data_IF_128828816906
#
_entry.id   IF_128828816906
#
_cell.length_a   1.000
_cell.length_b   1.000
_cell.length_c   1.000
_cell.angle_alpha   90.00
_cell.angle_beta   90.00
_cell.angle_gamma   90.00
#
_symmetry.space_group_name_H-M   'P 1'
#
loop_
_entity.id
_entity.type
_entity.pdbx_description
1 polymer ?
#
# COMPACT_ATOMS: atom_id res chain seq x y z
N UNK A 1 -11.26 18.79 -9.80
CA UNK A 1 -10.49 19.26 -10.01
C UNK A 1 -9.13 19.46 -9.58
N UNK A 2 -9.50 19.70 -7.41
CA UNK A 2 -8.18 19.72 -6.84
C UNK A 2 -7.75 18.16 -6.45
N UNK A 3 -8.43 17.09 -6.56
CA UNK A 3 -7.78 15.97 -6.31
C UNK A 3 -7.10 15.32 -6.56
N UNK A 4 -7.75 15.87 -8.46
CA UNK A 4 -6.77 15.29 -9.69
C UNK A 4 -5.32 16.32 -9.78
N UNK A 5 -4.70 17.43 -8.79
CA UNK A 5 -4.37 18.40 -9.14
C UNK A 5 -3.41 17.58 -8.10
N UNK A 6 -3.96 17.09 -6.76
CA UNK A 6 -3.34 16.10 -5.86
C UNK A 6 -2.41 14.82 -6.47
N UNK A 7 -3.42 14.09 -7.26
CA UNK A 7 -2.95 12.84 -7.41
C UNK A 7 -1.31 13.02 -8.34
N UNK A 8 -1.46 14.09 -9.11
CA UNK A 8 -0.28 14.09 -9.75
C UNK A 8 1.32 14.49 -9.54
N UNK A 9 0.42 14.84 -8.04
CA UNK A 9 1.96 15.05 -7.47
C UNK A 9 2.52 13.82 -6.57
N UNK A 10 1.67 12.67 -6.48
CA UNK A 10 2.02 11.56 -5.48
C UNK A 10 3.21 11.20 -6.23
N UNK A 11 4.54 10.22 -5.62
CA UNK A 11 5.08 9.64 -5.95
C UNK A 11 5.56 8.45 -4.87
N UNK A 12 4.18 8.29 -3.82
CA UNK A 12 4.24 7.31 -2.60
C UNK A 12 2.86 6.48 -2.18
N UNK A 13 3.35 5.92 -1.68
CA UNK A 13 1.83 4.91 -1.18
C UNK A 13 1.76 4.59 0.38
N UNK A 14 1.23 5.02 1.56
CA UNK A 14 1.16 4.28 2.46
C UNK A 14 -0.21 3.74 2.92
N UNK A 15 0.05 2.65 3.96
CA UNK A 15 -1.19 1.62 3.80
C UNK A 15 -1.23 1.73 5.26
N UNK A 16 -2.75 2.03 5.90
CA UNK A 16 -2.70 1.10 7.17
C UNK A 16 -2.97 -0.61 6.87
N UNK A 17 -3.03 -1.47 7.86
CA UNK A 17 -3.36 -2.42 7.98
C UNK A 17 -4.96 -2.81 8.03
N UNK A 18 -4.94 -3.21 9.04
CA UNK A 18 -6.14 -3.37 10.38
C UNK A 18 -7.15 -2.40 9.94
N UNK A 19 -7.77 -2.75 9.43
CA UNK A 19 -9.31 -1.84 9.14
C UNK A 19 -9.39 -1.14 7.62
N UNK A 20 -8.29 -1.54 6.53
CA UNK A 20 -7.69 -1.09 5.28
C UNK A 20 -7.77 -2.44 4.34
N UNK A 21 -6.94 -3.30 4.73
CA UNK A 21 -7.09 -4.69 3.35
C UNK A 21 -7.67 -5.53 4.50
N UNK A 22 -8.45 -5.30 5.49
CA UNK A 22 -9.28 -6.22 6.26
C UNK A 22 -9.80 -5.46 7.40
N UNK A 23 -11.15 -6.16 7.77
CA UNK A 23 -11.95 -5.14 8.73
C UNK A 23 -11.56 -5.29 10.21
N UNK A 24 -10.18 -5.71 10.44
CA UNK A 24 -9.62 -5.28 11.58
C UNK A 24 -9.98 -6.23 12.54
N UNK A 25 -10.85 -7.73 12.30
CA UNK A 25 -11.02 -9.38 13.31
C UNK A 25 -9.22 -9.68 13.20
N UNK A 26 -9.56 -10.29 14.42
CA UNK A 26 -8.24 -10.76 15.23
C UNK A 26 -9.10 -11.92 15.78
N UNK A 27 -8.55 -13.06 15.79
CA UNK A 27 -8.73 -14.49 16.46
C UNK A 27 -7.67 -14.97 17.08
N UNK A 28 -7.36 -16.28 17.56
CA UNK A 28 -5.98 -16.70 18.16
C UNK A 28 -4.96 -16.50 17.64
N UNK A 29 -5.28 -16.36 15.98
CA UNK A 29 -3.91 -16.18 15.30
C UNK A 29 -3.12 -14.50 15.02
N UNK A 30 -4.39 -13.91 15.90
CA UNK A 30 -3.95 -12.73 15.81
C UNK A 30 -3.38 -12.11 14.10
N UNK A 31 -3.82 -12.92 13.06
CA UNK A 31 -3.86 -12.44 11.68
C UNK A 31 -4.82 -12.41 11.38
N UNK A 32 -4.43 -11.08 10.44
CA UNK A 32 -6.12 -10.41 9.30
C UNK A 32 -5.43 -11.48 7.89
N UNK A 33 -6.61 -11.53 7.27
CA UNK A 33 -6.53 -12.11 5.78
C UNK A 33 -6.41 -10.74 4.48
N UNK A 34 -6.05 -11.21 3.68
CA UNK A 34 -6.10 -10.22 2.56
C UNK A 34 -6.65 -10.72 0.96
N UNK A 35 -7.01 -9.92 0.38
CA UNK A 35 -8.17 -10.19 -0.90
C UNK A 35 -7.32 -10.09 -2.19
N UNK A 36 -7.22 -11.20 -3.28
CA UNK A 36 -6.49 -11.09 -4.30
C UNK A 36 -7.30 -9.76 -5.51
N UNK A 37 -8.38 -9.38 -5.00
CA UNK A 37 -8.67 -8.38 -5.49
C UNK A 37 -7.99 -7.18 -5.31
N UNK A 38 -7.51 -6.95 -4.07
CA UNK A 38 -6.58 -5.81 -3.48
C UNK A 38 -5.89 -5.61 -3.87
N UNK A 39 -4.82 -7.01 -4.35
CA UNK A 39 -3.76 -7.16 -3.97
C UNK A 39 -3.40 -6.87 -6.09
N UNK A 40 -4.30 -7.13 -6.87
CA UNK A 40 -4.75 -6.92 -8.08
C UNK A 40 -4.83 -5.26 -8.38
N UNK A 41 -5.29 -4.79 -7.44
CA UNK A 41 -5.37 -3.17 -7.43
C UNK A 41 -3.97 -2.43 -7.46
N UNK A 42 -3.66 -3.01 -5.61
CA UNK A 42 -1.57 -2.75 -5.63
C UNK A 42 -1.12 -3.08 -7.22
N UNK A 43 -1.08 -4.06 -7.80
CA UNK A 43 -0.48 -3.98 -9.01
C UNK A 43 -0.66 -3.12 -10.07
N UNK A 44 -1.85 -2.90 -10.06
CA UNK A 44 -2.52 -2.37 -11.53
C UNK A 44 -2.09 -0.88 -11.41
N UNK A 45 -2.17 -0.17 -9.80
CA UNK A 45 -1.91 0.87 -9.39
C UNK A 45 -0.58 1.26 -9.52
N UNK A 46 0.56 0.46 -9.48
CA UNK A 46 1.99 0.39 -9.36
C UNK A 46 2.40 0.65 -10.93
N UNK A 47 1.79 -0.38 -11.64
CA UNK A 47 2.09 -0.21 -13.03
C UNK A 47 1.30 0.79 -14.13
N UNK A 48 0.28 1.49 -13.30
CA UNK A 48 -0.37 2.50 -14.08
C UNK A 48 0.77 3.89 -13.86
N UNK A 49 1.60 3.97 -12.24
CA UNK A 49 2.39 4.95 -12.39
C UNK A 49 3.57 4.59 -12.98
N UNK A 50 4.35 3.58 -12.79
CA UNK A 50 5.62 3.22 -13.88
C UNK A 50 4.85 3.48 -15.33
N UNK A 51 3.88 3.01 -15.77
CA UNK A 51 3.71 4.04 -17.03
C UNK A 51 4.19 5.34 -17.60
N UNK A 52 3.61 5.98 -16.31
CA UNK A 52 3.68 7.47 -16.63
C UNK A 52 5.18 7.89 -16.47
N UNK A 53 5.90 7.38 -15.36
CA UNK A 53 7.28 7.53 -14.38
C UNK A 53 8.16 6.71 -14.89
N UNK A 54 7.96 5.29 -16.19
CA UNK A 54 9.35 4.53 -16.03
C UNK A 54 10.19 4.51 -14.69
N UNK A 55 9.54 4.41 -13.83
CA UNK A 55 9.71 4.39 -12.59
C UNK A 55 8.63 3.37 -11.30
N UNK A 56 9.22 2.82 -10.54
CA UNK A 56 8.18 2.03 -9.01
C UNK A 56 8.20 3.32 -8.38
N UNK A 57 6.44 3.56 -7.89
CA UNK A 57 6.09 4.65 -6.65
C UNK A 57 6.69 3.79 -5.72
N UNK A 58 7.15 4.43 -4.51
CA UNK A 58 7.46 3.69 -3.27
C UNK A 58 5.99 3.74 -2.37
N UNK A 59 6.08 2.29 -2.16
CA UNK A 59 4.57 1.92 -1.29
C UNK A 59 5.17 0.85 -0.23
N UNK A 60 4.13 1.27 0.83
CA UNK A 60 4.73 0.34 2.28
C UNK A 60 3.45 0.74 3.30
N UNK A 61 3.53 -0.76 4.73
CA UNK A 61 2.30 -0.52 5.29
C UNK A 61 2.98 0.36 6.47
N UNK A 62 2.42 0.24 7.17
CA UNK A 62 2.48 0.86 8.85
C UNK A 62 1.66 0.49 9.63
N UNK A 63 1.81 -0.43 10.29
CA UNK A 63 0.48 -0.47 10.80
C UNK A 63 0.98 -0.97 12.42
N UNK A 64 0.23 -0.58 13.33
CA UNK A 64 0.45 -0.86 15.14
C UNK A 64 0.90 -1.46 15.73
N UNK A 65 0.14 -2.98 14.95
CA UNK A 65 0.50 -4.37 15.20
C UNK A 65 1.45 -4.84 14.60
N UNK A 66 1.63 -5.92 14.99
CA UNK A 66 2.85 -7.16 14.93
C UNK A 66 1.83 -8.39 13.85
N UNK A 67 1.82 -8.23 12.76
CA UNK A 67 0.68 -9.23 11.77
C UNK A 67 1.78 -9.69 10.49
N UNK A 68 1.90 -11.03 10.83
CA UNK A 68 2.17 -11.90 9.97
C UNK A 68 1.61 -12.10 8.68
N UNK A 69 0.87 -11.60 8.37
CA UNK A 69 0.14 -11.20 7.24
C UNK A 69 0.12 -10.12 6.24
N UNK A 70 0.61 -9.37 6.67
CA UNK A 70 0.68 -7.86 6.36
C UNK A 70 2.35 -8.17 5.60
N UNK A 71 3.47 -8.88 6.54
CA UNK A 71 4.40 -9.23 6.14
C UNK A 71 4.62 -10.18 5.14
N UNK A 72 3.88 -11.13 4.86
CA UNK A 72 3.86 -11.70 3.70
C UNK A 72 3.03 -11.58 2.37
N UNK A 73 2.00 -10.94 2.58
CA UNK A 73 1.46 -9.61 1.86
C UNK A 73 2.52 -8.89 0.76
N UNK A 74 3.03 -8.12 1.58
CA UNK A 74 4.01 -7.03 1.51
C UNK A 74 5.61 -7.54 0.79
N UNK A 75 5.55 -8.96 1.06
CA UNK A 75 7.00 -9.52 0.87
C UNK A 75 6.25 -9.96 -0.66
N UNK A 76 5.35 -10.45 -0.57
CA UNK A 76 4.95 -11.42 -1.89
C UNK A 76 4.50 -9.69 -3.43
N UNK A 77 4.05 -9.07 -2.70
CA UNK A 77 3.67 -8.16 -3.57
C UNK A 77 5.13 -7.22 -3.75
N UNK A 78 6.16 -7.14 -3.57
CA UNK A 78 7.00 -6.67 -3.32
C UNK A 78 7.26 -5.04 -3.50
N UNK A 79 6.53 -4.75 -1.92
CA UNK A 79 6.36 -3.48 -1.28
C UNK A 79 8.11 -3.01 -0.65
N UNK A 80 8.41 -1.85 -1.20
CA UNK A 80 9.35 -1.15 -0.40
C UNK A 80 9.67 -1.29 1.26
N UNK A 81 8.71 -0.89 1.59
CA UNK A 81 8.35 -1.07 3.38
C UNK A 81 7.59 -1.60 4.18
N UNK A 82 7.79 -2.47 5.29
CA UNK A 82 6.79 -2.77 6.25
C UNK A 82 7.08 -2.36 7.13
N UNK A 83 6.50 -1.69 8.23
CA UNK A 83 6.09 -1.03 9.45
C UNK A 83 5.88 -1.98 10.49
N UNK A 84 6.15 -2.62 11.54
CA UNK A 84 5.19 -2.65 12.21
C UNK A 84 5.43 -3.29 13.39
N UNK A 85 4.35 -2.83 14.89
CA UNK A 85 4.30 -2.80 15.88
C UNK A 85 4.74 -0.96 16.55
N UNK A 86 4.32 -0.56 15.41
CA UNK A 86 5.00 1.02 14.91
C UNK A 86 3.71 1.93 16.13
N UNK A 87 4.06 2.28 17.39
CA UNK A 87 3.82 3.15 18.41
C UNK A 87 3.29 4.89 17.79
N UNK A 88 3.94 5.54 17.36
CA UNK A 88 3.77 6.50 16.86
C UNK A 88 3.93 6.64 14.99
N UNK A 89 3.23 6.53 14.85
CA UNK A 89 3.26 6.31 13.07
C UNK A 89 3.69 7.21 12.38
N UNK A 90 3.83 8.75 12.74
CA UNK A 90 4.51 10.13 12.25
C UNK A 90 6.13 9.77 12.18
N UNK A 91 6.24 8.78 12.68
CA UNK A 91 8.20 8.25 12.86
C UNK A 91 7.98 8.04 12.02
N UNK A 92 7.59 6.80 11.71
CA UNK A 92 7.68 5.59 10.42
C UNK A 92 6.95 5.97 8.90
N UNK A 93 5.99 7.21 9.15
CA UNK A 93 5.70 8.05 7.92
C UNK A 93 7.19 8.39 7.77
N UNK A 94 7.81 9.84 8.10
CA UNK A 94 8.96 10.48 7.88
C UNK A 94 10.26 9.58 8.11
N UNK A 95 10.72 7.88 7.90
CA UNK A 95 11.42 7.33 7.89
C UNK A 95 11.51 6.93 6.77
N UNK A 96 9.91 6.62 6.30
CA UNK A 96 9.56 6.12 4.42
C UNK A 96 10.08 6.79 3.50
N UNK A 97 9.89 8.53 4.40
CA UNK A 97 10.04 9.58 3.33
C UNK A 97 11.46 9.82 3.09
N UNK A 98 12.18 9.60 4.16
CA UNK A 98 13.58 9.81 3.75
C UNK A 98 13.97 8.62 3.05
N UNK A 99 13.57 7.22 2.97
CA UNK A 99 14.16 5.89 2.07
C UNK A 99 13.46 6.19 0.74
N UNK A 100 12.01 6.82 0.51
CA UNK A 100 11.78 7.73 -0.55
C UNK A 100 12.32 8.23 -1.13
N UNK A 101 13.28 9.49 -0.69
CA UNK A 101 13.54 10.74 -0.96
C UNK A 101 12.45 11.28 -1.44
N UNK A 102 11.58 11.18 -0.72
CA UNK A 102 9.69 12.42 -0.71
C UNK A 102 9.81 13.19 0.34
N UNK A 103 8.91 14.00 0.41
CA UNK A 103 8.03 15.10 1.27
C UNK A 103 7.25 14.00 1.38
N UNK A 104 6.58 13.92 2.90
CA UNK A 104 5.12 13.76 3.35
C UNK A 104 3.63 14.33 1.92
N UNK A 105 3.84 15.30 1.29
CA UNK A 105 2.98 15.73 0.59
C UNK A 105 3.21 15.73 -0.61
N UNK A 106 4.30 14.28 -0.93
CA UNK A 106 3.75 13.37 -2.05
C UNK A 106 3.34 11.97 -1.96
N UNK A 107 2.97 11.71 -0.57
CA UNK A 107 2.43 10.60 -0.13
C UNK A 107 1.42 10.55 -0.73
N UNK A 108 0.41 9.48 -0.83
CA UNK A 108 -0.87 9.53 -0.36
C UNK A 108 -0.73 8.66 1.06
N UNK A 109 -1.92 9.09 1.70
CA UNK A 109 -2.10 8.23 2.76
C UNK A 109 -3.57 7.36 2.93
N UNK A 110 -3.52 5.90 3.11
CA UNK A 110 -4.88 5.01 3.38
C UNK A 110 -4.87 4.49 4.50
N UNK A 111 -6.07 4.90 5.14
CA UNK A 111 -6.09 4.47 6.50
C UNK A 111 -7.82 4.32 7.24
N UNK A 112 -7.54 4.15 8.46
CA UNK A 112 -9.37 3.88 8.73
C UNK A 112 -9.96 4.59 10.11
N UNK A 113 -8.44 4.86 11.22
CA UNK A 113 -8.86 4.93 12.38
C UNK A 113 -8.04 6.13 13.07
N UNK A 114 -8.14 6.72 14.28
CA UNK A 114 -7.92 7.48 14.98
C UNK A 114 -5.98 7.62 14.96
N UNK A 115 -5.67 6.32 15.25
CA UNK A 115 -4.34 6.17 15.65
C UNK A 115 -3.40 6.49 14.10
N UNK A 116 -4.02 6.88 13.28
CA UNK A 116 -3.27 7.21 11.63
C UNK A 116 -3.13 8.64 11.50
N UNK A 117 -3.99 9.53 12.31
CA UNK A 117 -4.10 10.95 12.56
C UNK A 117 -2.44 11.85 12.19
N UNK A 118 -1.66 10.68 12.95
CA UNK A 118 -0.32 11.32 13.23
C UNK A 118 0.41 11.33 11.81
N UNK A 119 0.29 10.18 11.08
CA UNK A 119 1.07 10.39 9.82
C UNK A 119 -0.24 10.59 8.51
N UNK A 120 -1.15 10.93 8.76
CA UNK A 120 -2.14 11.43 7.93
C UNK A 120 -1.76 12.95 7.58
N UNK A 121 -1.82 13.45 9.05
CA UNK A 121 -1.62 15.15 8.46
C UNK A 121 -1.07 15.46 7.63
N UNK A 122 0.19 15.41 7.43
CA UNK A 122 1.55 16.08 6.96
C UNK A 122 1.51 15.17 5.27
N UNK A 123 0.25 14.31 4.77
CA UNK A 123 0.30 13.71 3.60
C UNK A 123 -0.68 14.83 2.49
N UNK A 124 0.03 14.41 1.43
CA UNK A 124 -0.30 15.35 0.15
C UNK A 124 -1.92 14.83 -0.17
N UNK A 125 -2.42 13.59 -0.01
CA UNK A 125 -3.38 12.75 -0.51
C UNK A 125 -4.11 12.03 0.56
N UNK A 126 -5.44 12.35 1.10
CA UNK A 126 -5.47 10.94 2.39
C UNK A 126 -7.08 10.47 1.90
N UNK A 127 -6.80 9.15 2.41
CA UNK A 127 -7.94 8.47 1.73
C UNK A 127 -8.55 7.92 3.10
N UNK A 128 -9.39 8.31 3.46
CA UNK A 128 -10.34 7.35 4.28
C UNK A 128 -10.88 6.50 4.08
N UNK A 129 -10.77 5.31 4.16
CA UNK A 129 -11.53 3.70 3.90
C UNK A 129 -12.99 3.88 5.04
N UNK A 130 -14.15 3.55 4.28
CA UNK A 130 -14.99 3.95 5.10
C UNK A 130 -15.41 3.06 6.33
N UNK A 131 -15.87 3.55 7.51
CA UNK A 131 -16.22 2.24 8.60
C UNK A 131 -17.73 2.74 8.78
N UNK A 132 -18.55 2.03 9.52
CA UNK A 132 -20.04 2.30 9.73
C UNK A 132 -19.75 2.79 11.18
N UNK A 133 -19.34 2.06 11.73
CA UNK A 133 -19.00 2.03 13.16
C UNK A 133 -18.66 3.28 13.79
N UNK A 134 -17.84 4.22 13.22
CA UNK A 134 -17.25 5.95 13.56
C UNK A 134 -18.14 6.64 12.57
N UNK A 135 -19.02 6.91 12.90
CA UNK A 135 -18.97 8.18 12.23
C UNK A 135 -18.81 9.43 12.56
N UNK A 136 -18.69 9.36 14.27
CA UNK A 136 -18.37 10.99 14.99
C UNK A 136 -16.47 11.24 14.14
N UNK A 137 -15.70 9.86 13.85
CA UNK A 137 -14.39 9.61 13.69
C UNK A 137 -14.53 10.68 11.61
N UNK A 138 -15.59 9.72 11.26
CA UNK A 138 -15.88 10.21 9.74
C UNK A 138 -16.07 12.10 9.70
N UNK A 139 -16.59 12.50 11.18
CA UNK A 139 -17.57 13.93 10.65
C UNK A 139 -16.08 15.09 11.05
N UNK A 140 -15.30 14.61 12.67
CA UNK A 140 -13.90 14.93 12.42
C UNK A 140 -12.86 14.98 11.76
N UNK A 141 -12.86 14.00 10.79
CA UNK A 141 -11.67 13.69 9.83
C UNK A 141 -12.32 15.45 8.91
N UNK A 142 -13.57 14.99 8.32
CA UNK A 142 -13.92 16.10 6.82
C UNK A 142 -13.83 17.70 7.84
N UNK A 143 -14.20 17.86 8.92
CA UNK A 143 -14.34 18.80 9.60
C UNK A 143 -12.95 19.60 9.90
N UNK A 144 -11.87 18.68 9.85
CA UNK A 144 -10.36 19.13 10.32
C UNK A 144 -9.52 19.09 8.72
N UNK A 145 -10.14 18.24 7.80
CA UNK A 145 -10.05 18.20 6.14
C UNK A 145 -8.29 17.43 6.66
N UNK A 146 -8.98 16.15 6.97
CA UNK A 146 -8.64 15.09 7.17
C UNK A 146 -8.60 14.20 6.52
N UNK A 147 -9.45 14.14 5.51
CA UNK A 147 -9.53 13.18 4.38
C UNK A 147 -9.82 13.63 3.01
N UNK A 148 -9.46 13.51 1.95
CA UNK A 148 -9.72 14.09 0.54
C UNK A 148 -10.55 13.25 0.00
N UNK A 149 -11.12 12.20 0.14
CA UNK A 149 -11.77 11.35 0.00
C UNK A 149 -12.07 10.44 1.04
N UNK A 150 -13.62 9.68 1.03
CA UNK A 150 -13.78 8.43 1.56
C UNK A 150 -13.85 7.70 0.69
N UNK A 151 -14.13 5.99 0.68
CA UNK A 151 -14.28 5.03 0.33
C UNK A 151 -15.88 4.79 0.19
N UNK A 152 -16.23 4.54 -1.24
CA UNK A 152 -18.01 3.79 -0.59
C UNK A 152 -17.81 2.22 -0.43
N UNK A 153 -16.91 1.72 -0.59
CA UNK A 153 -16.84 0.17 0.10
C UNK A 153 -16.05 0.17 1.42
N UNK A 154 -16.44 -0.12 2.20
CA UNK A 154 -15.54 -0.85 3.32
C UNK A 154 -14.34 -2.00 3.42
N UNK A 155 -13.29 -1.63 4.44
CA UNK A 155 -11.98 -2.72 3.82
C UNK A 155 -12.60 -4.50 4.07
N UNK A 156 -14.00 -4.89 4.23
CA UNK A 156 -14.25 -6.12 4.22
C UNK A 156 -14.73 -6.26 2.54
N UNK A 157 -15.07 -5.33 1.69
CA UNK A 157 -15.10 -5.03 0.30
C UNK A 157 -14.06 -4.38 -0.42
N UNK A 158 -13.24 -4.67 -0.40
CA UNK A 158 -12.18 -4.34 -1.29
C UNK A 158 -11.93 -2.93 -1.02
N UNK A 159 -11.79 -2.31 -0.15
CA UNK A 159 -11.67 -0.93 0.04
C UNK A 159 -10.53 -0.14 -0.66
N UNK A 160 -9.08 -0.97 -0.71
CA UNK A 160 -8.15 -0.64 -1.33
C UNK A 160 -7.88 -0.97 -3.18
N UNK A 161 -8.98 -2.30 -3.42
CA UNK A 161 -9.34 -1.84 -4.69
C UNK A 161 -10.18 -0.69 -5.20
N UNK A 162 -10.87 -0.18 -4.43
CA UNK A 162 -11.23 1.49 -4.69
C UNK A 162 -10.26 2.63 -4.87
N UNK A 163 -9.26 2.75 -3.63
CA UNK A 163 -8.36 3.42 -4.05
C UNK A 163 -7.68 3.16 -5.48
N UNK A 164 -7.00 2.12 -5.46
CA UNK A 164 -6.06 1.74 -7.06
C UNK A 164 -7.07 2.48 -8.10
N UNK A 165 -7.92 2.16 -8.41
CA UNK A 165 -8.98 2.51 -9.35
C UNK A 165 -9.61 4.18 -9.66
N UNK A 166 -9.44 4.73 -7.91
CA UNK A 166 -9.66 6.38 -8.05
C UNK A 166 -8.32 7.20 -8.39
N UNK A 167 -7.20 6.42 -8.39
CA UNK A 167 -5.92 7.75 -8.21
C UNK A 167 -5.52 6.80 -9.60
N UNK A 168 -5.76 5.50 -10.40
CA UNK A 168 -5.78 5.52 -12.05
C UNK A 168 -6.98 6.22 -12.77
N UNK A 169 -7.82 6.39 -12.04
CA UNK A 169 -8.61 7.06 -13.26
C UNK A 169 -8.84 9.12 -12.91
N UNK A 170 -7.90 9.27 -11.51
CA UNK A 170 -7.61 10.74 -11.81
C UNK A 170 -6.32 11.11 -12.31
N UNK A 171 -5.24 9.90 -12.71
CA UNK A 171 -4.24 9.90 -13.62
C UNK A 171 -4.32 10.13 -15.13
N UNK A 172 -5.52 9.29 -15.67
CA UNK A 172 -6.72 9.66 -16.86
C UNK A 172 -5.86 8.29 -17.47
N UNK A 173 -4.93 7.26 -16.91
CA UNK A 173 -4.52 6.21 -17.70
C UNK A 173 -4.95 4.58 -17.20
N UNK A 174 -6.34 4.51 -16.61
CA UNK A 174 -6.47 3.51 -16.11
C UNK A 174 -6.97 2.69 -17.14
N UNK A 175 -7.79 2.62 -18.28
CA UNK A 175 -8.16 2.05 -19.46
C UNK A 175 -6.86 1.27 -20.01
N UNK A 176 -6.27 2.19 -20.52
CA UNK A 176 -4.70 1.97 -21.33
C UNK A 176 -3.98 0.76 -20.14
N UNK A 177 -3.91 1.24 -19.13
CA UNK A 177 -3.24 0.14 -18.22
C UNK A 177 -3.70 -1.21 -18.36
N UNK A 178 -5.40 -1.47 -18.13
CA UNK A 178 -5.62 -2.54 -18.12
C UNK A 178 -5.49 -3.52 -19.61
N UNK A 179 -5.70 -2.99 -20.38
CA UNK A 179 -5.42 -3.12 -22.31
C UNK A 179 -3.98 -3.75 -21.85
N UNK A 180 -2.92 -3.21 -21.82
CA UNK A 180 -1.51 -3.51 -21.69
C UNK A 180 -1.45 -5.10 -21.19
N UNK A 181 -2.21 -4.76 -19.73
CA UNK A 181 -1.97 -5.78 -18.73
C UNK A 181 -2.60 -7.29 -19.52
N UNK A 182 -3.78 -6.89 -20.00
CA UNK A 182 -4.33 -8.07 -20.46
C UNK A 182 -3.97 -8.45 -21.45
N UNK A 183 -3.37 -7.49 -22.37
CA UNK A 183 -2.40 -7.92 -23.97
C UNK A 183 -0.94 -8.39 -23.60
N UNK A 184 -0.53 -8.12 -22.16
CA UNK A 184 0.97 -8.83 -21.55
C UNK A 184 1.95 -8.43 -22.16
N UNK A 185 1.40 -7.29 -22.94
CA UNK A 185 2.93 -6.28 -23.69
C UNK A 185 3.73 -6.49 -23.16
N UNK A 186 5.02 -5.63 -24.36
CA UNK A 186 6.49 -5.28 -23.63
C UNK A 186 6.40 -4.58 -22.26
N UNK A 187 5.41 -3.56 -22.19
CA UNK A 187 5.40 -3.04 -20.72
C UNK A 187 4.90 -3.22 -19.60
N UNK A 188 4.14 -4.44 -19.72
CA UNK A 188 3.88 -5.00 -18.44
C UNK A 188 5.01 -5.84 -18.60
N UNK A 189 5.79 -6.49 -19.49
CA UNK A 189 6.31 -7.38 -18.75
C UNK A 189 8.04 -6.17 -18.45
N UNK A 190 8.37 -5.66 -18.61
CA UNK A 190 9.53 -4.91 -18.06
C UNK A 190 9.14 -4.00 -16.82
N UNK A 191 7.55 -3.78 -16.44
CA UNK A 191 7.24 -3.33 -14.66
C UNK A 191 7.76 -4.84 -13.96
N UNK A 192 6.79 -5.52 -14.41
CA UNK A 192 6.83 -7.44 -13.80
C UNK A 192 8.15 -7.37 -13.71
N UNK A 193 9.30 -7.38 -14.59
CA UNK A 193 10.40 -7.55 -14.19
C UNK A 193 11.14 -6.46 -12.87
N UNK A 194 11.05 -5.04 -12.87
CA UNK A 194 11.21 -4.51 -12.07
C UNK A 194 10.76 -4.23 -11.07
N UNK A 195 9.02 -4.74 -10.68
CA UNK A 195 8.24 -4.98 -9.28
C UNK A 195 9.68 -6.14 -8.78
N UNK A 196 9.35 -7.25 -9.60
CA UNK A 196 9.74 -8.49 -8.84
C UNK A 196 11.22 -8.40 -8.21
N UNK A 197 12.12 -7.31 -9.07
CA UNK A 197 13.44 -7.38 -8.76
C UNK A 197 13.53 -6.41 -7.51
N UNK A 198 12.25 -5.75 -6.72
CA UNK A 198 12.15 -5.05 -5.83
C UNK A 198 11.98 -5.83 -4.14
N UNK A 199 13.13 -5.37 -3.39
CA UNK A 199 13.07 -6.62 -2.32
C UNK A 199 12.51 -5.43 -0.99
N UNK A 200 11.71 -6.41 -0.49
CA UNK A 200 10.95 -5.41 1.37
C UNK A 200 11.29 -5.49 2.05
N UNK A 201 11.69 -4.32 2.36
CA UNK A 201 12.53 -4.30 3.91
C UNK A 201 11.48 -3.75 5.04
N UNK A 202 11.67 -4.90 6.13
CA UNK A 202 11.15 -4.59 7.36
C UNK A 202 11.46 -3.83 8.48
N UNK A 203 10.36 -3.52 9.34
CA UNK A 203 11.53 -2.46 10.27
C UNK A 203 10.21 -2.62 11.75
N UNK A 204 10.70 -2.42 12.58
CA UNK A 204 9.69 -2.28 13.91
C UNK A 204 9.67 -1.14 14.68
N UNK A 205 9.38 -0.94 15.93
CA UNK A 205 9.68 0.20 16.85
C UNK A 205 9.76 -0.23 18.15
N UNK A 206 11.31 0.26 18.30
CA UNK A 206 11.78 -0.15 19.68
C UNK A 206 12.68 1.51 20.23
N UNK A 207 12.62 1.05 21.30
CA UNK A 207 13.24 2.56 22.40
C UNK A 207 13.07 3.88 21.57
N UNK A 208 11.33 4.29 21.19
CA UNK A 208 11.55 5.74 20.42
C UNK A 208 11.79 5.65 19.19
N UNK A 209 12.74 4.45 17.90
CA UNK A 209 13.21 5.03 16.97
C UNK A 209 12.12 3.65 16.23
N UNK A 210 12.33 3.93 14.80
CA UNK A 210 12.15 2.65 13.39
C UNK A 210 13.16 2.19 13.50
N UNK A 211 13.96 1.08 13.88
CA UNK A 211 14.74 0.25 13.30
C UNK A 211 14.28 -1.16 12.41
N UNK A 212 15.66 -1.00 11.66
CA UNK A 212 15.52 -2.35 10.77
C UNK A 212 15.14 -3.63 11.73
N UNK A 213 14.03 -4.38 11.18
CA UNK A 213 13.85 -5.94 11.55
C UNK A 213 14.87 -6.91 10.82
N UNK A 214 15.52 -8.01 11.20
CA UNK A 214 15.83 -9.05 10.53
C UNK A 214 14.51 -9.52 9.84
N UNK A 215 14.41 -9.79 8.84
CA UNK A 215 13.41 -9.99 7.94
C UNK A 215 12.74 -11.48 8.20
N UNK A 216 12.04 -11.99 9.14
CA UNK A 216 11.24 -13.29 9.19
C UNK A 216 11.15 -13.58 8.24
N UNK A 217 11.73 -13.20 6.52
CA UNK A 217 11.21 -13.65 5.06
C UNK A 217 12.17 -15.26 5.25
N UNK A 218 13.24 -15.38 5.84
CA UNK A 218 13.84 -16.56 5.38
C UNK A 218 13.57 -17.86 5.74
N UNK A 219 12.44 -17.76 6.30
CA UNK A 219 11.82 -19.08 7.06
C UNK A 219 10.97 -19.69 6.06
N UNK A 220 10.58 -18.58 5.17
CA UNK A 220 9.54 -18.92 4.03
C UNK A 220 9.91 -18.88 2.56
N UNK A 221 11.42 -18.92 2.23
CA UNK A 221 12.17 -19.38 1.27
C UNK A 221 12.47 -21.07 0.90
N UNK A 222 12.38 -22.12 2.42
CA UNK A 222 12.49 -23.14 1.74
C UNK A 222 11.14 -24.33 1.61
N UNK A 223 10.23 -23.64 0.77
CA UNK A 223 9.40 -24.52 0.74
C UNK A 223 8.67 -24.14 -0.73
N UNK A 224 9.16 -23.18 -1.88
CA UNK A 224 9.24 -23.13 -3.33
C UNK A 224 9.37 -24.12 -3.86
N UNK A 225 8.77 -25.19 -4.67
CA UNK A 225 8.87 -25.95 -5.55
C UNK A 225 9.53 -25.20 -6.69
N UNK A 226 10.96 -26.02 -6.98
CA UNK A 226 11.80 -25.96 -8.00
C UNK A 226 10.60 -25.77 -9.50
N UNK A 227 10.89 -24.21 -10.28
CA UNK A 227 10.08 -23.91 -11.21
C UNK A 227 9.97 -25.16 -12.48
N UNK A 228 9.28 -24.70 -12.85
CA UNK A 228 9.11 -26.36 -14.28
C UNK A 228 10.30 -26.10 -15.40
N UNK A 229 10.86 -26.82 -15.28
CA UNK A 229 12.15 -26.42 -16.64
C UNK A 229 11.78 -25.63 -17.78
N UNK A 230 12.94 -24.66 -18.06
CA UNK A 230 12.46 -23.59 -19.41
C UNK A 230 12.45 -24.95 -20.18
N UNK A 231 11.33 -24.75 -21.12
CA UNK A 231 10.78 -25.94 -22.33
C UNK A 231 11.69 -25.13 -23.25
N UNK A 232 13.22 -25.69 -23.77
CA UNK A 232 13.46 -25.33 -25.18
C UNK A 232 12.21 -25.17 -26.20
N UNK A 233 12.66 -24.36 -27.36
CA UNK A 233 11.68 -24.19 -27.96
C UNK A 233 12.62 -24.92 -29.38
N UNK A 234 12.35 -26.22 -29.96
CA UNK A 234 12.84 -26.42 -31.09
C UNK A 234 12.25 -25.18 -32.18
#
# INVERSE_FOLDING_TARGET
>A
LELKKKAGTIHGFIFDWDGVFHPGQKGQSNSGVFSETDSMGINMLRYGYWRQHQRLPFIAIISGEKDKTAIKFAGREHFDGVYMGIKDKKHALDHACTKANVTPRQMVCVFDDIIDISMVKPCGLKIQVQRTANPMFMQYTKENRLCDYITAHTARDNAVRECCELLLALWGNYFETIESRVAFDADYQAYWKTRNENNTSYYTWENGMVLASGGQGDSFRENRPPGPPAKAFD
#
